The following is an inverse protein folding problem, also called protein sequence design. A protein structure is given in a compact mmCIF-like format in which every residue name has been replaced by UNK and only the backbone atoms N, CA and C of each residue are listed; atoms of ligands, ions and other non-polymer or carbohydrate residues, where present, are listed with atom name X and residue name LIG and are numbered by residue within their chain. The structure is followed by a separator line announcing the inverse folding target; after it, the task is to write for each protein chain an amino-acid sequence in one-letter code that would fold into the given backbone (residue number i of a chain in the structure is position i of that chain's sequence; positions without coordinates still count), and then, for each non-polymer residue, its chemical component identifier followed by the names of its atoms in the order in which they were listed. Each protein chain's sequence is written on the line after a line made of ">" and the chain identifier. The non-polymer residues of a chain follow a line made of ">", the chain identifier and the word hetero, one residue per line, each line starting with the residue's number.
data_IF_108840285043
#
_entry.id   IF_108840285043
#
_cell.length_a   1.000
_cell.length_b   1.000
_cell.length_c   1.000
_cell.angle_alpha   90.00
_cell.angle_beta   90.00
_cell.angle_gamma   90.00
#
_symmetry.space_group_name_H-M   'P 1'
#
loop_
_entity.id
_entity.type
_entity.pdbx_description
1 polymer ?
#
# COMPACT_ATOMS: atom_id res chain seq x y z
N UNK A 1 -16.33 14.12 -15.02
CA UNK A 1 -15.89 12.90 -14.58
C UNK A 1 -15.04 11.95 -13.60
N UNK A 2 -14.73 11.84 -12.48
CA UNK A 2 -15.97 11.10 -11.61
C UNK A 2 -15.88 11.58 -10.03
N UNK A 3 -16.70 11.88 -9.45
CA UNK A 3 -15.98 12.65 -8.28
C UNK A 3 -15.66 11.02 -6.82
N UNK A 4 -15.90 10.29 -7.23
CA UNK A 4 -15.82 8.73 -6.94
C UNK A 4 -14.26 7.48 -7.21
N UNK A 5 -13.84 8.62 -8.40
CA UNK A 5 -12.49 8.05 -8.63
C UNK A 5 -11.32 7.64 -7.40
N UNK A 6 -11.14 9.13 -6.61
CA UNK A 6 -10.38 9.40 -5.87
C UNK A 6 -10.28 8.11 -4.59
N UNK A 7 -12.13 7.70 -4.37
CA UNK A 7 -12.26 6.87 -3.31
C UNK A 7 -12.31 5.27 -3.87
N UNK A 8 -12.36 5.20 -5.31
CA UNK A 8 -12.17 3.89 -5.75
C UNK A 8 -10.64 3.48 -5.31
N UNK A 9 -9.76 4.37 -6.12
CA UNK A 9 -8.45 4.37 -6.00
C UNK A 9 -7.81 3.81 -4.50
N UNK A 10 -8.10 4.70 -3.54
CA UNK A 10 -7.50 4.52 -2.10
C UNK A 10 -8.84 3.42 -1.81
N UNK A 11 -9.78 2.99 -1.49
CA UNK A 11 -10.23 1.77 -1.33
C UNK A 11 -9.77 0.78 -2.21
N UNK A 12 -9.49 0.71 -3.04
CA UNK A 12 -8.40 -0.42 -4.11
C UNK A 12 -6.89 -0.37 -3.05
N UNK A 13 -6.29 0.67 -3.32
CA UNK A 13 -5.12 0.15 -2.32
C UNK A 13 -5.20 -0.08 -1.11
N UNK A 14 -5.98 0.18 -0.06
CA UNK A 14 -6.13 -0.01 1.13
C UNK A 14 -6.72 -1.71 1.17
N UNK A 15 -7.55 -1.94 0.40
CA UNK A 15 -7.80 -3.42 0.46
C UNK A 15 -7.08 -4.26 0.10
N UNK A 16 -6.02 -4.16 -0.89
CA UNK A 16 -5.52 -4.71 -1.35
C UNK A 16 -4.24 -4.97 -0.86
N UNK A 17 -3.58 -4.29 0.28
CA UNK A 17 -2.99 -4.35 1.20
C UNK A 17 -3.36 -5.24 2.24
N UNK A 18 -4.96 -5.13 2.72
CA UNK A 18 -5.57 -5.57 3.87
C UNK A 18 -5.34 -7.24 3.64
N UNK A 19 -6.03 -7.30 2.41
CA UNK A 19 -6.27 -9.13 1.58
C UNK A 19 -4.57 -9.62 1.56
N UNK A 20 -3.87 -8.70 1.25
CA UNK A 20 -2.63 -9.83 1.19
C UNK A 20 -2.09 -9.79 2.36
N UNK A 21 -1.28 -8.55 2.76
CA UNK A 21 -0.89 -8.96 4.69
C UNK A 21 -1.76 -9.75 5.55
N UNK A 22 -2.61 -9.53 5.45
CA UNK A 22 -3.33 -10.04 6.77
C UNK A 22 -3.96 -11.13 6.65
N UNK A 23 -4.43 -11.54 5.27
CA UNK A 23 -5.67 -12.86 5.17
C UNK A 23 -4.48 -13.70 4.18
N UNK A 24 -3.90 -13.33 3.09
CA UNK A 24 -3.14 -14.25 1.78
C UNK A 24 -1.83 -14.89 2.35
N UNK A 25 -0.70 -13.94 3.18
CA UNK A 25 0.39 -14.20 3.51
C UNK A 25 0.11 -15.52 4.73
N UNK A 26 -0.73 -14.83 5.68
CA UNK A 26 -0.85 -15.99 6.88
C UNK A 26 -1.52 -17.09 6.57
N UNK A 27 -2.25 -17.14 5.20
CA UNK A 27 -2.61 -18.62 4.59
C UNK A 27 -1.55 -19.57 4.04
N UNK A 28 -0.59 -18.40 3.01
CA UNK A 28 0.65 -19.26 2.45
C UNK A 28 1.55 -20.14 3.58
N UNK A 29 1.89 -19.39 5.03
CA UNK A 29 2.34 -19.97 5.95
C UNK A 29 1.67 -21.42 6.42
N UNK A 30 0.05 -21.44 6.36
CA UNK A 30 -0.80 -22.23 7.15
C UNK A 30 -0.67 -23.31 6.66
N UNK A 31 -1.07 -23.15 4.95
CA UNK A 31 -1.17 -24.44 4.17
C UNK A 31 -0.50 -24.78 2.99
N UNK A 32 1.31 -23.93 2.85
CA UNK A 32 1.98 -24.52 1.99
C UNK A 32 2.98 -25.49 2.82
N UNK A 33 4.00 -26.40 1.62
CA UNK A 33 4.72 -27.72 2.80
C UNK A 33 5.77 -26.89 3.38
N UNK A 34 6.14 -25.97 3.12
CA UNK A 34 7.54 -25.36 3.91
C UNK A 34 7.48 -23.61 3.94
N UNK A 35 7.95 -23.46 5.23
CA UNK A 35 8.16 -21.83 5.42
C UNK A 35 8.97 -21.18 4.44
N UNK A 36 9.78 -22.06 3.62
CA UNK A 36 10.87 -21.29 2.70
C UNK A 36 9.91 -21.10 0.97
N UNK A 37 8.78 -21.86 0.84
CA UNK A 37 8.05 -22.32 -0.16
C UNK A 37 6.89 -20.49 -0.14
N UNK A 38 6.64 -20.69 1.11
CA UNK A 38 5.66 -19.63 1.24
C UNK A 38 6.51 -18.33 1.76
N UNK A 39 7.50 -18.20 2.12
CA UNK A 39 8.46 -16.88 1.99
C UNK A 39 8.85 -16.03 0.67
N UNK A 40 9.32 -17.56 -0.19
CA UNK A 40 8.99 -16.92 -1.80
C UNK A 40 7.98 -16.58 -2.67
N UNK A 41 7.20 -17.39 -1.98
CA UNK A 41 5.79 -16.90 -2.71
C UNK A 41 5.14 -15.71 -2.29
N UNK A 42 5.40 -15.17 -0.97
CA UNK A 42 4.93 -14.07 -0.38
C UNK A 42 5.69 -12.66 -0.62
N UNK A 43 6.49 -12.79 -1.36
CA UNK A 43 7.89 -11.93 -1.39
C UNK A 43 6.98 -11.67 -3.03
N UNK A 44 6.73 -12.52 -3.50
CA UNK A 44 6.35 -12.10 -4.74
C UNK A 44 5.17 -11.57 -5.20
N UNK A 45 4.23 -11.90 -3.79
CA UNK A 45 2.99 -11.38 -3.77
C UNK A 45 2.72 -10.20 -3.54
N UNK A 46 4.06 -9.22 -2.75
CA UNK A 46 4.56 -7.88 -1.91
C UNK A 46 5.27 -7.42 -3.23
N UNK A 47 6.07 -8.06 -4.42
CA UNK A 47 6.30 -7.16 -5.52
C UNK A 47 4.95 -6.51 -6.35
N UNK A 48 4.14 -7.59 -6.66
CA UNK A 48 2.66 -7.02 -7.01
C UNK A 48 2.02 -6.47 -6.24
N UNK A 49 1.80 -6.45 -4.92
CA UNK A 49 1.68 -5.34 -4.25
C UNK A 49 2.10 -3.65 -4.15
N UNK A 50 3.35 -3.71 -4.02
CA UNK A 50 4.30 -2.99 -4.65
C UNK A 50 3.81 -2.10 -5.80
N UNK A 51 3.57 -2.87 -7.15
CA UNK A 51 3.08 -1.96 -8.54
C UNK A 51 1.68 -2.00 -8.20
N UNK A 52 0.37 -2.36 -7.55
CA UNK A 52 -0.55 -2.13 -7.36
C UNK A 52 -0.91 -0.57 -6.14
N UNK A 53 0.68 -0.51 -5.30
CA UNK A 53 0.57 0.42 -4.72
C UNK A 53 1.22 1.93 -5.46
N UNK A 54 2.17 1.83 -6.27
CA UNK A 54 2.71 2.66 -7.07
C UNK A 54 1.27 3.48 -8.55
N UNK A 55 0.83 2.06 -8.62
CA UNK A 55 -0.36 2.42 -9.62
C UNK A 55 -1.60 3.30 -8.78
N UNK A 56 -2.08 2.47 -7.62
CA UNK A 56 -2.48 4.05 -6.92
C UNK A 56 -2.41 4.89 -6.48
N UNK A 57 -1.33 5.26 -6.30
CA UNK A 57 -0.11 6.75 -5.29
C UNK A 57 -0.12 7.50 -6.80
N UNK A 58 0.33 7.14 -7.70
CA UNK A 58 0.37 7.48 -9.10
C UNK A 58 -1.08 8.59 -9.32
N UNK A 59 -2.22 7.55 -9.95
CA UNK A 59 -3.71 7.98 -9.95
C UNK A 59 -3.89 9.12 -9.02
N UNK A 60 -4.02 8.74 -7.95
CA UNK A 60 -4.15 9.73 -6.79
C UNK A 60 -3.37 11.09 -6.94
N UNK A 61 -1.76 11.28 -7.27
CA UNK A 61 -1.12 12.26 -7.20
C UNK A 61 -1.48 13.20 -8.42
N UNK A 62 -1.60 12.31 -9.84
CA UNK A 62 -2.40 13.04 -10.89
C UNK A 62 -3.65 13.65 -10.74
N UNK A 63 -4.63 13.11 -9.68
CA UNK A 63 -6.14 13.78 -9.78
C UNK A 63 -5.78 14.80 -8.72
N UNK A 64 -4.72 14.46 -7.80
CA UNK A 64 -5.13 16.01 -6.67
C UNK A 64 -4.55 17.22 -7.32
N UNK A 65 -3.86 17.34 -9.25
CA UNK A 65 -3.52 18.34 -9.92
C UNK A 65 -3.95 18.70 -10.67
N UNK A 66 -5.32 17.38 -10.66
CA UNK A 66 -6.37 17.72 -12.22
C UNK A 66 -7.66 18.96 -11.19
N UNK A 67 -7.82 20.21 -11.73
CA UNK A 67 -8.57 21.51 -11.41
C UNK A 67 -9.92 20.94 -12.21
N UNK A 68 -10.47 19.78 -12.84
CA UNK A 68 -11.43 19.73 -13.46
C UNK A 68 -12.10 18.80 -12.23
N UNK A 69 -11.53 17.56 -11.33
CA UNK A 69 -12.22 17.39 -9.56
C UNK A 69 -12.23 18.27 -8.83
N UNK A 70 -12.28 19.44 -8.53
CA UNK A 70 -12.88 20.25 -7.57
C UNK A 70 -12.68 19.99 -6.38
N UNK A 71 -13.59 19.61 -5.68
CA UNK A 71 -13.73 19.11 -3.98
C UNK A 71 -13.00 17.93 -3.78
N UNK A 72 -13.04 16.64 -4.78
CA UNK A 72 -12.42 15.54 -4.88
C UNK A 72 -10.48 15.68 -4.91
N UNK A 73 -9.91 16.53 -5.86
CA UNK A 73 -9.02 16.75 -5.59
C UNK A 73 -8.33 16.99 -3.91
N UNK A 74 -9.25 18.37 -3.66
CA UNK A 74 -8.55 19.14 -2.44
C UNK A 74 -8.86 18.20 -1.31
N UNK A 75 -9.61 17.35 -1.70
CA UNK A 75 -9.31 15.70 -0.21
C UNK A 75 -8.37 15.22 -0.66
N UNK A 76 -8.11 14.44 -1.78
CA UNK A 76 -6.60 14.43 -1.70
C UNK A 76 -5.26 14.56 -1.71
N UNK A 77 -5.44 16.57 -1.86
CA UNK A 77 -4.54 17.43 -1.30
C UNK A 77 -3.94 17.43 0.11
N UNK A 78 -5.13 17.46 0.78
CA UNK A 78 -5.35 17.39 2.29
C UNK A 78 -4.68 16.41 2.32
N UNK A 79 -4.65 14.77 2.09
CA UNK A 79 -3.74 13.47 2.13
C UNK A 79 -2.22 13.71 1.36
N UNK A 80 -2.01 14.41 0.80
CA UNK A 80 -1.01 14.09 -0.23
C UNK A 80 0.49 13.79 0.46
N UNK A 81 0.33 13.93 1.51
CA UNK A 81 1.53 13.74 2.39
C UNK A 81 1.31 11.86 2.50
N UNK A 82 0.47 11.64 3.16
CA UNK A 82 0.48 10.41 2.85
C UNK A 82 0.28 9.15 1.85
N UNK A 83 -0.11 9.85 0.51
CA UNK A 83 0.17 9.23 -1.11
C UNK A 83 1.70 8.82 -0.97
N UNK A 84 2.25 10.23 -0.57
CA UNK A 84 3.99 10.18 -1.12
C UNK A 84 4.58 9.05 -0.23
N UNK A 85 4.37 9.36 0.96
CA UNK A 85 5.04 8.75 2.36
C UNK A 85 4.50 7.59 2.33
N UNK A 86 3.22 6.77 1.31
CA UNK A 86 2.92 5.23 1.55
C UNK A 86 3.89 4.53 0.25
N UNK A 87 3.60 5.68 -1.07
CA UNK A 87 4.70 5.46 -2.59
C UNK A 87 5.70 5.05 -1.84
N UNK A 88 6.62 5.85 -1.15
CA UNK A 88 7.77 5.53 -0.49
C UNK A 88 7.79 4.42 0.61
N UNK A 89 7.33 4.29 1.32
CA UNK A 89 7.58 2.90 1.93
C UNK A 89 7.14 1.69 0.73
N UNK A 90 6.03 1.67 -0.04
CA UNK A 90 6.51 0.45 -1.17
C UNK A 90 7.22 0.53 -1.76
N UNK A 91 8.17 1.40 -2.13
CA UNK A 91 9.72 1.39 -3.04
C UNK A 91 10.61 1.02 -2.22
N UNK A 92 10.96 1.66 -0.93
CA UNK A 92 12.20 1.16 0.53
C UNK A 92 11.39 -0.70 0.50
N UNK A 93 10.38 -0.85 0.73
CA UNK A 93 10.01 -1.82 1.08
C UNK A 93 10.23 -2.87 -0.22
N UNK A 94 10.21 -2.99 -1.49
CA UNK A 94 10.57 -3.53 -2.60
C UNK A 94 12.22 -3.85 -2.57
N UNK A 95 12.74 -2.40 -3.21
CA UNK A 95 14.07 -2.28 -3.60
C UNK A 95 14.96 -2.18 -2.25
N UNK A 96 14.45 -1.87 -0.78
CA UNK A 96 15.42 -2.04 0.35
C UNK A 96 15.35 -3.34 1.03
N UNK A 97 14.34 -3.36 1.78
CA UNK A 97 14.09 -4.67 2.18
C UNK A 97 13.36 -6.08 2.11
N UNK A 98 12.81 -6.29 1.14
CA UNK A 98 12.50 -7.38 0.48
C UNK A 98 13.95 -8.40 -0.08
N UNK A 99 15.01 -7.80 -1.13
CA UNK A 99 16.19 -8.31 -0.78
C UNK A 99 16.79 -9.13 0.18
N UNK A 100 16.96 -8.11 1.26
CA UNK A 100 17.54 -8.67 2.78
C UNK A 100 17.17 -9.67 3.03
N UNK A 101 15.74 -9.36 3.07
CA UNK A 101 14.41 -10.51 3.75
C UNK A 101 14.98 -12.38 2.85
N UNK A 102 15.32 -12.16 1.10
CA UNK A 102 14.94 -13.01 0.48
C UNK A 102 16.47 -14.08 0.49
N UNK A 103 17.77 -12.77 0.61
CA UNK A 103 18.58 -13.02 0.96
C UNK A 103 19.34 -13.61 2.30
N UNK A 104 17.82 -13.83 3.52
CA UNK A 104 18.10 -13.88 5.00
C UNK A 104 19.56 -13.21 5.53
N UNK A 105 20.13 -12.01 5.12
CA UNK A 105 20.64 -10.92 5.59
C UNK A 105 19.92 -10.96 6.91
N UNK A 106 20.53 -11.37 8.15
CA UNK A 106 20.22 -10.68 9.57
C UNK A 106 18.27 -10.92 10.07
N UNK A 107 17.99 -12.02 9.37
CA UNK A 107 16.40 -12.38 8.86
C UNK A 107 15.09 -11.53 10.02
N UNK A 108 15.83 -11.73 11.25
CA UNK A 108 14.66 -10.99 12.42
C UNK A 108 14.78 -9.66 12.33
N UNK A 109 15.96 -8.70 12.24
CA UNK A 109 15.92 -7.72 12.09
C UNK A 109 15.07 -6.82 10.32
N UNK A 110 15.38 -7.22 9.41
CA UNK A 110 14.49 -7.01 7.90
C UNK A 110 13.23 -7.76 8.08
N UNK A 111 13.26 -8.25 8.64
CA UNK A 111 11.83 -8.59 8.75
C UNK A 111 10.45 -7.47 9.71
N UNK A 112 11.36 -7.61 10.92
CA UNK A 112 10.64 -6.75 11.57
C UNK A 112 10.69 -5.26 10.72
N UNK A 113 11.63 -5.02 10.19
CA UNK A 113 11.70 -3.56 9.55
C UNK A 113 10.48 -3.67 8.26
N UNK A 114 10.26 -4.68 7.61
CA UNK A 114 9.35 -5.27 6.38
C UNK A 114 7.94 -5.07 6.62
N UNK A 115 7.69 -6.02 7.88
CA UNK A 115 6.27 -5.94 8.85
C UNK A 115 5.91 -4.31 9.11
N UNK A 116 6.70 -3.50 9.98
CA UNK A 116 7.09 -1.74 10.42
C UNK A 116 6.24 -1.16 9.22
N UNK A 117 7.23 -0.87 8.08
CA UNK A 117 7.08 -0.42 6.87
C UNK A 117 5.72 -1.38 6.53
N UNK A 118 5.24 -1.86 6.06
CA UNK A 118 3.81 -2.42 5.43
C UNK A 118 3.23 -2.01 6.06
N UNK A 119 2.55 -2.00 7.54
CA UNK A 119 1.95 -1.81 8.55
C UNK A 119 1.99 -0.16 8.36
N UNK A 120 2.84 0.86 8.56
CA UNK A 120 2.89 1.86 8.22
C UNK A 120 2.41 2.07 6.90
N UNK A 121 2.60 1.77 5.65
CA UNK A 121 1.97 2.00 4.54
C UNK A 121 0.21 1.71 4.42
N UNK A 122 0.12 0.70 4.72
CA UNK A 122 -1.32 0.66 5.36
C UNK A 122 -2.07 1.24 6.15
N UNK A 123 -1.15 1.98 7.10
CA UNK A 123 -2.24 3.25 7.76
C UNK A 123 -2.42 4.22 7.16
N UNK A 124 -1.11 4.69 5.89
CA UNK A 124 -0.60 5.36 4.81
C UNK A 124 -2.19 5.65 4.43
N UNK A 125 -2.30 4.31 3.57
CA UNK A 125 -3.44 4.53 2.49
C UNK A 125 -5.20 4.44 3.22
N UNK A 126 -5.32 3.64 4.21
CA UNK A 126 -6.46 4.06 5.41
C UNK A 126 -6.56 5.65 5.44
N UNK A 127 -5.52 6.09 6.13
CA UNK A 127 -5.73 7.80 6.36
C UNK A 127 -6.49 8.28 4.69
N UNK A 128 -5.55 8.05 3.90
CA UNK A 128 -5.73 8.66 2.22
C UNK A 128 -7.42 8.12 2.14
N UNK A 129 -7.97 6.89 2.28
CA UNK A 129 -9.35 6.74 1.74
C UNK A 129 -9.88 6.77 2.90
N UNK A 130 -10.17 7.07 4.71
CA UNK A 130 -11.01 7.91 5.45
C UNK A 130 -10.70 9.34 4.79
N UNK A 131 -9.95 10.32 4.59
CA UNK A 131 -10.09 11.65 4.14
C UNK A 131 -10.40 11.70 2.56
N UNK A 132 -10.82 11.07 1.54
CA UNK A 132 -11.63 10.96 0.76
C UNK A 132 -13.18 10.60 1.04
N UNK A 133 -13.06 9.90 1.93
CA UNK A 133 -14.89 9.46 2.06
C UNK A 133 -15.44 10.49 2.79
N UNK A 134 -14.84 11.54 3.70
CA UNK A 134 -15.69 12.56 4.13
C UNK A 134 -16.47 13.04 4.34
N UNK A 135 -18.03 12.83 4.57
CA UNK A 135 -19.07 14.14 3.68
C UNK A 135 -18.64 15.10 4.05
N UNK A 136 -19.38 15.95 3.20
CA UNK A 136 -19.27 17.72 3.22
C UNK A 136 -19.75 18.41 4.30
N UNK A 137 -19.11 19.49 5.14
CA UNK A 137 -19.55 19.86 6.00
C UNK A 137 -20.56 20.68 5.25
N UNK A 138 -21.82 20.59 5.95
CA UNK A 138 -23.25 21.28 5.29
C UNK A 138 -22.96 23.03 5.04
#
# INVERSE_FOLDING_TARGET
>A
MNSRLPALAAAFWWVSLSVIGFIVVPMLFQNLPTPAEAGRMAARLFTAQTWVSIACAVLLLGMSRAEQMGEAAKAVDRAILFVILGLLLALVGEFGISPRIVARENLKLWHAMGSGAYLAQWACAGTVLWRVLRPRPA
#
